data_IF_350383194191
#
_entry.id   IF_350383194191
#
_cell.length_a   1.000
_cell.length_b   1.000
_cell.length_c   1.000
_cell.angle_alpha   90.00
_cell.angle_beta   90.00
_cell.angle_gamma   90.00
#
_symmetry.space_group_name_H-M   'P 1'
#
loop_
_entity.id
_entity.type
_entity.pdbx_description
1 polymer ?
#
# COMPACT_ATOMS: atom_id res chain seq x y z
N UNK A 1 46.99 24.45 -18.05
CA UNK A 1 45.85 24.40 -17.90
C UNK A 1 44.60 24.05 -18.50
N UNK A 2 44.76 23.02 -18.61
CA UNK A 2 43.60 21.83 -19.52
C UNK A 2 43.37 20.42 -19.18
N UNK A 3 43.16 20.34 -17.83
CA UNK A 3 43.38 18.80 -17.49
C UNK A 3 42.91 18.94 -16.13
N UNK A 4 41.97 19.83 -15.11
CA UNK A 4 41.55 20.25 -14.23
C UNK A 4 40.14 20.37 -14.75
N UNK A 5 39.79 20.69 -16.10
CA UNK A 5 38.26 20.92 -16.35
C UNK A 5 37.37 19.90 -17.05
N UNK A 6 38.47 18.70 -16.87
CA UNK A 6 37.52 17.25 -17.05
C UNK A 6 36.87 16.52 -15.97
N UNK A 7 37.25 16.86 -14.45
CA UNK A 7 37.28 15.67 -13.62
C UNK A 7 35.38 16.81 -13.00
N UNK A 8 35.37 18.19 -13.20
CA UNK A 8 34.49 18.36 -12.60
C UNK A 8 33.26 18.00 -13.46
N UNK A 9 33.32 17.78 -14.76
CA UNK A 9 32.28 17.22 -15.61
C UNK A 9 31.90 15.66 -15.50
N UNK A 10 32.62 15.16 -14.77
CA UNK A 10 32.22 13.29 -14.17
C UNK A 10 31.25 13.60 -12.93
N UNK A 11 31.61 14.26 -12.71
CA UNK A 11 30.81 14.20 -10.91
C UNK A 11 29.16 14.96 -11.48
N UNK A 12 29.06 15.05 -11.83
CA UNK A 12 27.64 15.65 -12.10
C UNK A 12 26.34 14.77 -12.77
N UNK A 13 26.97 13.55 -13.51
CA UNK A 13 25.94 13.46 -13.97
C UNK A 13 25.88 11.84 -13.65
N UNK A 14 26.59 11.49 -12.24
CA UNK A 14 25.94 10.38 -10.85
C UNK A 14 25.18 11.00 -10.06
N UNK A 15 24.70 11.88 -9.97
CA UNK A 15 23.72 12.21 -9.33
C UNK A 15 22.06 12.26 -9.29
N UNK A 16 21.61 11.72 -10.44
CA UNK A 16 20.34 11.81 -10.43
C UNK A 16 20.16 10.44 -10.29
N UNK A 17 20.39 9.56 -10.47
CA UNK A 17 20.09 7.80 -10.04
C UNK A 17 19.77 8.06 -8.23
N UNK A 18 18.77 8.88 -8.07
CA UNK A 18 18.27 8.71 -6.87
C UNK A 18 16.66 8.01 -7.45
N UNK A 19 16.12 7.14 -7.85
CA UNK A 19 15.10 6.46 -8.27
C UNK A 19 14.62 6.30 -6.76
N UNK A 20 14.08 7.52 -6.13
CA UNK A 20 12.84 7.10 -5.46
C UNK A 20 11.79 6.95 -6.47
N UNK A 21 11.77 5.17 -6.19
CA UNK A 21 10.38 4.77 -6.88
C UNK A 21 9.37 5.05 -6.11
N UNK A 22 9.11 6.82 -6.79
CA UNK A 22 7.76 6.95 -6.88
C UNK A 22 7.25 6.45 -7.65
N UNK A 23 6.36 5.16 -7.46
CA UNK A 23 5.07 4.65 -7.49
C UNK A 23 4.24 5.44 -8.63
N UNK A 24 4.21 5.88 -9.46
CA UNK A 24 3.29 5.98 -10.67
C UNK A 24 2.00 5.61 -10.27
N UNK A 25 1.42 6.82 -9.35
CA UNK A 25 0.01 6.88 -9.14
C UNK A 25 -0.50 7.43 -10.25
N UNK A 26 -0.55 6.24 -11.63
CA UNK A 26 -1.29 6.56 -12.64
C UNK A 26 -2.52 5.80 -12.46
N UNK A 27 -3.52 6.35 -12.84
CA UNK A 27 -5.34 6.01 -12.31
C UNK A 27 -5.38 6.49 -10.34
N UNK A 28 -5.78 6.88 -10.53
CA UNK A 28 -6.72 7.45 -8.89
C UNK A 28 -7.75 6.19 -8.16
N UNK A 29 -7.37 5.43 -9.02
CA UNK A 29 -8.42 3.80 -8.79
C UNK A 29 -7.66 2.77 -8.83
N UNK A 30 -6.19 2.78 -9.13
CA UNK A 30 -5.45 1.42 -9.37
C UNK A 30 -4.75 1.53 -8.12
N UNK A 31 -5.45 -0.04 -7.18
CA UNK A 31 -4.21 -0.57 -6.55
C UNK A 31 -3.05 -0.85 -6.75
N UNK A 32 -1.73 -0.72 -5.73
CA UNK A 32 -0.41 -1.60 -6.04
C UNK A 32 -1.05 -3.15 -6.14
N UNK A 33 0.34 -3.47 -7.42
CA UNK A 33 -0.01 -4.55 -7.78
C UNK A 33 0.28 -5.74 -6.83
N UNK A 34 0.78 -5.61 -5.65
CA UNK A 34 0.46 -6.64 -5.04
C UNK A 34 -0.96 -6.35 -4.59
N UNK A 35 -1.82 -5.84 -3.93
CA UNK A 35 -2.94 -5.35 -3.33
C UNK A 35 -3.88 -6.05 -4.39
N UNK A 36 -4.21 -5.71 -5.61
CA UNK A 36 -4.67 -6.35 -6.60
C UNK A 36 -4.72 -7.54 -6.67
N UNK A 37 -2.92 -8.42 -6.44
CA UNK A 37 -2.95 -9.85 -6.42
C UNK A 37 -3.82 -10.27 -5.19
N UNK A 38 -3.93 -9.99 -3.50
CA UNK A 38 -4.67 -9.99 -2.68
C UNK A 38 -5.99 -9.78 -2.97
N UNK A 39 -6.39 -9.07 -3.67
CA UNK A 39 -8.05 -8.85 -4.08
C UNK A 39 -8.69 -10.11 -4.35
N UNK A 40 -7.56 -10.09 -5.44
CA UNK A 40 -7.76 -11.60 -6.34
C UNK A 40 -8.00 -13.28 -6.35
N UNK A 41 -6.40 -13.15 -5.08
CA UNK A 41 -6.76 -14.35 -4.47
C UNK A 41 -7.89 -14.49 -3.83
N UNK A 42 -8.34 -13.74 -2.69
CA UNK A 42 -9.53 -13.81 -1.84
C UNK A 42 -10.68 -13.68 -2.06
N UNK A 43 -10.96 -13.25 -3.73
CA UNK A 43 -12.52 -12.96 -4.40
C UNK A 43 -12.93 -13.64 -5.45
N UNK A 44 -11.76 -14.20 -5.89
CA UNK A 44 -11.85 -14.89 -7.25
C UNK A 44 -12.51 -16.52 -7.31
N UNK A 45 -11.96 -17.25 -6.05
CA UNK A 45 -12.94 -18.54 -5.62
C UNK A 45 -13.79 -18.46 -5.26
N UNK A 46 -14.55 -17.19 -4.70
CA UNK A 46 -16.29 -17.25 -4.56
C UNK A 46 -17.31 -16.14 -5.32
N UNK A 47 -16.64 -15.32 -6.52
CA UNK A 47 -16.54 -14.52 -7.07
C UNK A 47 -17.43 -13.47 -6.05
N UNK A 48 -16.82 -13.32 -5.14
CA UNK A 48 -17.18 -12.04 -4.28
C UNK A 48 -16.81 -11.03 -4.63
N UNK A 49 -16.45 -10.48 -5.40
CA UNK A 49 -15.25 -9.03 -5.72
C UNK A 49 -16.38 -7.92 -5.69
N UNK A 50 -17.12 -8.12 -6.03
CA UNK A 50 -18.79 -7.04 -6.23
C UNK A 50 -19.13 -6.42 -5.46
N UNK A 51 -18.66 -7.45 -3.91
CA UNK A 51 -19.78 -6.81 -2.69
C UNK A 51 -18.12 -6.99 -1.53
N UNK A 52 -17.19 -7.09 -1.88
CA UNK A 52 -15.72 -6.65 -1.12
C UNK A 52 -15.30 -5.29 -1.41
N UNK A 53 -14.52 -4.39 -0.37
CA UNK A 53 -14.16 -3.23 -0.16
C UNK A 53 -12.83 -3.27 0.10
N UNK A 54 -11.95 -2.53 0.19
CA UNK A 54 -10.98 -2.27 0.33
C UNK A 54 -10.78 -0.71 1.11
N UNK A 55 -10.24 -0.64 2.54
CA UNK A 55 -10.04 0.24 3.41
C UNK A 55 -8.79 0.93 3.62
N UNK A 56 -8.58 1.70 3.21
CA UNK A 56 -7.51 2.29 3.47
C UNK A 56 -7.14 3.68 4.57
N UNK A 57 -6.72 2.59 5.46
CA UNK A 57 -6.23 3.20 6.79
C UNK A 57 -4.72 4.03 7.27
N UNK A 58 -4.86 5.19 7.97
CA UNK A 58 -3.69 5.37 8.00
C UNK A 58 -3.37 5.37 9.83
N UNK A 59 -2.54 4.47 10.21
CA UNK A 59 -1.94 5.22 11.92
C UNK A 59 -0.67 4.93 11.90
N UNK A 60 -0.09 5.92 13.06
CA UNK A 60 0.72 6.06 13.52
C UNK A 60 1.89 6.67 12.10
N UNK A 61 1.61 7.35 11.09
CA UNK A 61 2.05 7.47 9.94
C UNK A 61 2.34 6.41 9.18
N UNK A 62 1.73 5.39 9.06
CA UNK A 62 2.24 4.04 8.28
C UNK A 62 0.73 3.87 7.56
N UNK A 63 0.61 3.33 6.60
CA UNK A 63 -0.40 3.24 5.74
C UNK A 63 -0.72 1.66 5.82
N UNK A 64 -2.33 1.32 6.08
CA UNK A 64 -2.77 -0.30 6.42
C UNK A 64 -3.69 0.33 5.04
N UNK A 65 -3.85 -1.36 4.56
CA UNK A 65 -4.89 -1.83 3.66
C UNK A 65 -6.10 -2.89 4.31
N UNK A 66 -7.14 -2.61 4.35
CA UNK A 66 -8.35 -3.80 4.93
C UNK A 66 -8.93 -3.85 3.55
N UNK A 67 -8.93 -5.05 3.30
CA UNK A 67 -10.11 -6.22 2.38
C UNK A 67 -10.87 -6.61 3.12
N UNK A 68 -12.31 -6.22 2.65
CA UNK A 68 -12.97 -6.85 3.34
C UNK A 68 -14.45 -6.96 2.90
N UNK A 69 -15.21 -8.37 2.88
CA UNK A 69 -16.55 -8.36 2.80
C UNK A 69 -17.29 -8.97 3.76
N UNK A 70 -18.75 -8.62 3.93
CA UNK A 70 -19.67 -8.69 4.73
C UNK A 70 -20.26 -10.06 4.98
N UNK A 71 -19.71 -10.91 4.16
CA UNK A 71 -19.86 -12.68 4.17
C UNK A 71 -19.12 -13.26 5.10
N UNK A 72 -17.68 -12.39 5.23
CA UNK A 72 -16.77 -12.94 6.04
C UNK A 72 -17.04 -12.65 7.46
N UNK A 73 -16.55 -14.10 8.33
CA UNK A 73 -16.94 -14.42 9.79
C UNK A 73 -15.93 -13.85 10.70
N UNK A 74 -14.66 -12.73 9.92
CA UNK A 74 -13.47 -11.84 10.76
C UNK A 74 -13.72 -10.84 10.04
N UNK A 75 -13.63 -9.61 11.31
CA UNK A 75 -13.62 -7.85 10.59
C UNK A 75 -12.39 -7.75 10.08
N UNK A 76 -10.97 -8.44 10.46
CA UNK A 76 -10.00 -7.40 10.44
C UNK A 76 -8.39 -8.87 10.04
N UNK A 77 -9.12 -9.97 9.44
CA UNK A 77 -8.31 -11.02 9.08
C UNK A 77 -7.08 -10.73 7.91
N UNK A 78 -8.09 -9.47 7.19
CA UNK A 78 -7.29 -9.20 5.58
C UNK A 78 -7.19 -7.94 5.71
N UNK A 79 -5.89 -7.47 7.04
CA UNK A 79 -5.46 -6.10 7.23
C UNK A 79 -3.56 -6.76 6.76
N UNK A 80 -3.68 -5.55 5.61
CA UNK A 80 -1.96 -5.81 5.54
C UNK A 80 -1.24 -4.73 5.76
N UNK A 81 0.12 -4.26 5.80
CA UNK A 81 0.76 -2.56 5.82
C UNK A 81 1.28 -2.54 4.68
N UNK A 82 1.87 -1.62 4.48
CA UNK A 82 1.90 -0.50 2.91
C UNK A 82 3.17 -1.79 2.33
N UNK A 83 3.84 -2.74 3.03
CA UNK A 83 4.54 -3.81 1.71
C UNK A 83 3.94 -4.87 1.79
N UNK A 84 2.19 -5.35 1.87
CA UNK A 84 1.46 -6.06 1.72
C UNK A 84 1.58 -6.90 2.54
N UNK A 85 2.84 -7.03 3.97
CA UNK A 85 2.35 -8.00 5.05
C UNK A 85 1.33 -8.23 5.31
N UNK A 86 0.61 -9.19 6.53
CA UNK A 86 -0.11 -9.19 7.33
C UNK A 86 -0.02 -7.84 8.20
N UNK A 87 -0.49 -7.15 8.87
CA UNK A 87 -0.33 -6.14 10.02
C UNK A 87 -0.09 -7.19 11.15
N UNK A 88 1.33 -7.26 11.63
CA UNK A 88 1.58 -7.75 13.26
C UNK A 88 1.60 -6.53 14.30
N UNK A 89 0.60 -6.82 15.28
CA UNK A 89 0.50 -5.86 16.05
C UNK A 89 0.87 -6.64 17.61
N UNK A 90 1.93 -5.43 18.02
CA UNK A 90 2.04 -5.79 19.66
C UNK A 90 0.68 -5.91 20.75
N UNK A 91 1.37 -6.07 21.62
CA UNK A 91 0.26 -6.04 23.18
C UNK A 91 -0.25 -4.71 23.11
N UNK A 92 -1.87 -4.93 22.93
CA UNK A 92 -2.39 -3.48 22.54
C UNK A 92 -2.50 -2.51 21.96
N UNK A 93 -1.69 -2.71 20.94
CA UNK A 93 -1.70 -2.18 19.75
C UNK A 93 -3.04 -2.06 18.57
N UNK A 94 -3.41 -3.17 18.43
CA UNK A 94 -4.53 -3.12 17.70
C UNK A 94 -5.66 -2.73 18.41
N UNK A 95 -5.86 -2.82 19.76
CA UNK A 95 -6.75 -1.82 20.31
C UNK A 95 -6.90 -0.34 20.08
N UNK A 96 -5.95 -0.18 19.86
CA UNK A 96 -5.60 1.26 19.83
C UNK A 96 -5.62 2.10 18.25
N UNK A 97 -5.08 0.87 17.28
CA UNK A 97 -5.61 0.58 15.99
C UNK A 97 -6.79 0.91 15.66
N UNK A 98 -8.01 0.11 16.38
CA UNK A 98 -9.62 0.42 15.83
C UNK A 98 -9.81 1.70 16.63
N UNK A 99 -8.94 2.59 17.62
CA UNK A 99 -9.63 3.44 18.56
C UNK A 99 -9.41 5.11 17.33
N UNK A 100 -7.81 4.41 17.07
CA UNK A 100 -7.30 6.07 16.23
C UNK A 100 -6.55 6.22 15.18
N UNK A 101 -6.77 4.77 14.29
CA UNK A 101 -7.15 4.56 13.00
C UNK A 101 -7.74 5.53 12.43
N UNK A 102 -7.26 6.33 11.41
CA UNK A 102 -8.04 6.83 10.72
C UNK A 102 -8.25 6.47 8.98
N UNK A 103 -9.37 5.97 8.79
CA UNK A 103 -10.14 6.19 7.14
C UNK A 103 -9.83 6.70 6.39
N UNK A 104 -8.60 6.71 5.34
CA UNK A 104 -8.67 7.92 4.33
C UNK A 104 -9.58 7.89 3.30
N UNK A 105 -9.38 6.59 2.65
CA UNK A 105 -10.64 6.11 1.52
C UNK A 105 -10.93 5.03 1.42
N UNK A 106 -12.04 4.63 0.94
CA UNK A 106 -12.75 3.21 1.00
C UNK A 106 -13.07 3.05 -0.71
N UNK A 107 -12.79 2.49 -0.82
CA UNK A 107 -12.67 1.42 -2.82
C UNK A 107 -12.98 0.01 -2.81
N UNK A 108 -14.09 0.02 -3.62
CA UNK A 108 -14.79 -1.27 -3.92
C UNK A 108 -13.18 -2.06 -4.53
N UNK A 109 -13.29 -3.41 -4.57
CA UNK A 109 -12.28 -4.19 -4.26
C UNK A 109 -12.09 -4.56 -6.20
N UNK A 110 -13.42 -4.03 -6.96
CA UNK A 110 -13.59 -4.29 -8.31
C UNK A 110 -14.30 -3.03 -9.17
N UNK A 111 -13.52 -2.55 -10.19
CA UNK A 111 -14.01 -1.60 -10.65
C UNK A 111 -15.46 -1.22 -11.36
#
# INVERSE_FOLDING_TARGET
MKRFFLFTCLYLTLSTISCDKKDEITDANQYPVWLQTKIDELTSKQNICKITDVTIIEYNGKTYYHIYCGLWSCSYCQLFDDNGNYAVWETNEFANFLKSGKVIKVLPACP
#
